data_IF_864495567200
#
_entry.id   IF_864495567200
#
_cell.length_a   1.000
_cell.length_b   1.000
_cell.length_c   1.000
_cell.angle_alpha   90.00
_cell.angle_beta   90.00
_cell.angle_gamma   90.00
#
_symmetry.space_group_name_H-M   'P 1'
#
loop_
_entity.id
_entity.type
_entity.pdbx_description
1 polymer ?
#
# COMPACT_ATOMS: atom_id res chain seq x y z
N UNK A 1 13.69 5.84 -1.80
CA UNK A 1 15.29 5.84 -1.05
C UNK A 1 16.08 4.56 -1.33
N UNK A 2 15.43 3.53 -1.25
CA UNK A 2 16.72 2.30 -1.54
C UNK A 2 17.03 2.55 -2.94
N UNK A 3 16.26 3.00 -3.85
CA UNK A 3 17.23 3.54 -5.34
C UNK A 3 18.21 4.61 -5.32
N UNK A 4 18.09 5.70 -4.69
CA UNK A 4 18.92 6.51 -4.00
C UNK A 4 20.11 5.83 -3.31
N UNK A 5 20.20 5.08 -2.60
CA UNK A 5 21.25 5.02 -1.71
C UNK A 5 22.23 3.99 -2.46
N UNK A 6 21.31 3.36 -3.37
CA UNK A 6 22.11 2.17 -4.05
C UNK A 6 22.58 2.78 -5.20
N UNK A 7 22.12 3.90 -6.05
CA UNK A 7 22.44 4.82 -6.80
C UNK A 7 21.76 4.09 -8.11
N UNK A 8 21.01 3.31 -7.64
CA UNK A 8 20.46 2.54 -9.36
C UNK A 8 18.99 1.51 -8.74
N UNK A 9 18.77 0.98 -9.93
CA UNK A 9 17.70 -0.58 -9.42
C UNK A 9 17.83 -1.34 -10.78
N UNK A 10 16.92 -2.43 -10.58
CA UNK A 10 16.68 -3.44 -11.85
C UNK A 10 15.58 -3.54 -12.35
N UNK A 11 15.50 -3.90 -13.81
CA UNK A 11 14.50 -4.40 -14.68
C UNK A 11 14.39 -5.77 -14.92
N UNK A 12 13.64 -6.69 -14.89
CA UNK A 12 13.87 -7.85 -14.91
C UNK A 12 12.63 -8.35 -15.78
N UNK A 13 12.91 -9.17 -17.23
CA UNK A 13 12.44 -9.40 -18.28
C UNK A 13 12.08 -11.31 -18.37
N UNK A 14 11.02 -11.62 -17.27
CA UNK A 14 10.95 -13.03 -17.40
C UNK A 14 9.85 -13.11 -18.65
N UNK A 15 10.71 -14.19 -18.79
CA UNK A 15 9.39 -15.57 -19.56
C UNK A 15 8.41 -16.45 -18.99
N UNK A 16 6.90 -16.24 -18.69
CA UNK A 16 6.30 -16.77 -18.11
C UNK A 16 5.12 -17.86 -18.79
N UNK A 17 5.55 -19.06 -18.06
CA UNK A 17 4.11 -20.05 -19.03
C UNK A 17 3.07 -19.25 -18.48
N UNK A 18 2.08 -19.16 -19.51
CA UNK A 18 0.40 -18.87 -18.64
C UNK A 18 -0.68 -20.47 -19.18
N UNK A 19 -1.55 -19.98 -18.51
CA UNK A 19 -2.89 -20.90 -19.34
C UNK A 19 -2.90 -20.75 -20.79
N UNK A 20 -2.94 -19.93 -21.23
CA UNK A 20 -2.59 -19.50 -22.45
C UNK A 20 -1.59 -19.62 -23.31
N UNK A 21 -0.35 -19.37 -23.21
CA UNK A 21 0.83 -19.50 -23.48
C UNK A 21 2.16 -18.94 -23.01
N UNK A 22 3.12 -18.77 -23.93
CA UNK A 22 4.15 -18.39 -23.02
C UNK A 22 3.87 -16.37 -23.03
N UNK A 23 3.91 -15.64 -22.53
CA UNK A 23 4.32 -14.43 -22.26
C UNK A 23 5.36 -13.89 -21.93
N UNK A 24 5.85 -11.98 -21.97
CA UNK A 24 6.90 -11.74 -21.16
C UNK A 24 6.00 -10.93 -20.54
N UNK A 25 6.81 -10.31 -18.98
CA UNK A 25 6.22 -9.68 -18.19
C UNK A 25 7.74 -8.59 -17.19
N UNK A 26 6.60 -7.46 -16.71
CA UNK A 26 8.10 -7.02 -16.08
C UNK A 26 8.14 -6.99 -14.38
N UNK A 27 9.55 -7.44 -14.11
CA UNK A 27 9.38 -6.88 -12.37
C UNK A 27 10.47 -5.92 -12.37
N UNK A 28 10.27 -4.51 -11.88
CA UNK A 28 11.08 -3.78 -11.13
C UNK A 28 11.59 -3.68 -9.56
N UNK A 29 12.89 -3.10 -9.43
CA UNK A 29 13.58 -4.29 -7.95
C UNK A 29 14.16 -2.99 -7.36
N UNK A 30 13.92 -2.97 -6.68
CA UNK A 30 15.13 -1.85 -5.44
C UNK A 30 15.34 -2.29 -4.49
N UNK A 31 16.41 -2.76 -4.55
CA UNK A 31 17.41 -2.82 -3.51
C UNK A 31 18.05 -2.39 -2.15
N UNK A 32 16.71 -2.58 -1.22
CA UNK A 32 16.99 -2.12 0.27
C UNK A 32 17.72 -3.50 0.59
N UNK A 33 17.31 -4.81 0.64
CA UNK A 33 18.00 -5.88 1.03
C UNK A 33 18.42 -6.79 -0.10
N UNK A 34 19.90 -7.15 -0.30
CA UNK A 34 20.18 -7.90 -1.55
C UNK A 34 19.22 -9.10 -2.25
N UNK A 35 18.85 -10.01 -1.46
CA UNK A 35 18.34 -10.99 -1.79
C UNK A 35 16.66 -10.88 -1.84
N UNK A 36 15.78 -10.07 -0.94
CA UNK A 36 14.59 -9.56 -1.05
C UNK A 36 14.24 -8.19 -1.22
N UNK A 37 14.49 -7.70 -2.15
CA UNK A 37 14.84 -6.07 -2.63
C UNK A 37 12.87 -5.96 -2.79
N UNK A 38 12.80 -4.66 -2.72
CA UNK A 38 11.37 -4.61 -2.92
C UNK A 38 11.19 -4.41 -4.12
N UNK A 39 9.67 -5.02 -4.63
CA UNK A 39 9.50 -5.30 -6.13
C UNK A 39 8.44 -4.48 -6.34
N UNK A 40 8.06 -4.41 -8.02
CA UNK A 40 7.15 -3.79 -8.59
C UNK A 40 6.66 -4.79 -9.86
N UNK A 41 5.63 -5.65 -9.93
CA UNK A 41 4.76 -6.22 -10.98
C UNK A 41 4.26 -5.73 -11.90
N UNK A 42 4.54 -5.76 -13.01
CA UNK A 42 4.14 -5.17 -14.08
C UNK A 42 3.40 -6.92 -15.24
N UNK A 43 2.26 -6.57 -15.22
CA UNK A 43 1.83 -7.70 -16.40
C UNK A 43 1.79 -6.91 -17.81
N UNK A 44 2.49 -6.96 -18.75
CA UNK A 44 2.28 -6.69 -20.02
C UNK A 44 1.30 -7.57 -21.16
N UNK A 45 0.59 -6.91 -21.78
CA UNK A 45 0.32 -7.45 -22.36
C UNK A 45 0.22 -6.66 -23.85
N UNK A 46 -0.21 -7.66 -25.26
CA UNK A 46 0.26 -7.21 -26.51
C UNK A 46 -1.02 -5.78 -27.40
N UNK A 47 -2.42 -5.88 -26.54
CA UNK A 47 -3.07 -4.88 -26.97
C UNK A 47 -3.09 -3.73 -26.51
N UNK A 48 -1.82 -3.50 -25.27
CA UNK A 48 -1.66 -2.55 -24.54
C UNK A 48 -0.39 -1.51 -25.08
N UNK A 49 -1.01 -0.02 -25.16
CA UNK A 49 -0.25 0.50 -25.85
C UNK A 49 1.22 1.10 -24.53
N UNK A 50 0.99 1.04 -23.53
CA UNK A 50 1.98 1.19 -22.20
C UNK A 50 3.09 0.35 -22.53
N UNK A 51 2.13 -0.99 -22.15
CA UNK A 51 3.70 -1.99 -22.52
C UNK A 51 4.79 -2.18 -23.46
N UNK A 52 3.78 -1.79 -24.66
CA UNK A 52 4.97 -1.25 -25.74
C UNK A 52 5.90 -0.56 -25.90
N UNK A 53 5.41 1.47 -24.91
CA UNK A 53 6.49 2.16 -24.78
C UNK A 53 7.27 1.75 -23.75
N UNK A 54 6.89 1.23 -22.62
CA UNK A 54 7.87 0.46 -21.91
C UNK A 54 8.86 0.10 -22.68
N UNK A 55 8.39 -1.24 -23.09
CA UNK A 55 9.61 -2.15 -23.80
C UNK A 55 10.53 -1.14 -24.73
N UNK A 56 10.04 -0.45 -25.39
CA UNK A 56 10.52 0.86 -26.02
C UNK A 56 11.74 1.46 -25.43
N UNK A 57 11.30 1.86 -24.75
CA UNK A 57 12.14 2.79 -23.48
C UNK A 57 12.97 2.11 -22.80
N UNK A 58 12.89 1.08 -22.73
CA UNK A 58 14.21 0.05 -21.84
C UNK A 58 15.21 -0.36 -23.12
N UNK A 59 14.90 -0.01 -24.43
CA UNK A 59 15.91 -0.15 -25.48
C UNK A 59 16.88 0.79 -25.25
N UNK A 60 16.02 1.86 -24.64
CA UNK A 60 17.82 3.38 -24.91
C UNK A 60 18.85 3.24 -23.94
N UNK A 61 19.87 3.83 -24.45
CA UNK A 61 21.01 3.41 -23.20
C UNK A 61 20.77 4.47 -22.69
N UNK A 62 19.83 5.93 -22.34
CA UNK A 62 20.10 6.60 -21.56
C UNK A 62 18.70 6.87 -21.46
N UNK A 63 17.77 7.29 -20.14
CA UNK A 63 16.01 7.75 -19.80
C UNK A 63 16.32 8.50 -18.54
N UNK A 64 15.72 9.45 -18.41
CA UNK A 64 15.10 9.99 -17.69
C UNK A 64 14.45 9.48 -16.45
N UNK A 65 14.12 9.07 -15.47
CA UNK A 65 13.89 8.59 -14.04
C UNK A 65 13.22 9.12 -13.05
N UNK A 66 11.97 9.47 -12.51
CA UNK A 66 11.22 10.23 -12.07
C UNK A 66 10.74 9.70 -11.14
N UNK A 67 10.50 9.86 -9.63
CA UNK A 67 10.35 8.92 -8.80
C UNK A 67 9.17 9.55 -7.89
N UNK A 68 7.92 9.46 -7.71
CA UNK A 68 6.94 10.02 -7.88
C UNK A 68 6.29 9.14 -6.31
N UNK A 69 5.80 10.19 -5.20
CA UNK A 69 5.12 8.93 -3.83
C UNK A 69 3.54 9.18 -4.11
N UNK A 70 2.93 8.39 -3.52
CA UNK A 70 1.55 8.26 -3.19
C UNK A 70 0.70 9.05 -3.14
N UNK A 71 1.31 10.46 -2.85
CA UNK A 71 0.69 11.57 -3.12
C UNK A 71 0.50 12.71 -4.63
N UNK A 72 1.74 11.84 -5.42
CA UNK A 72 2.06 12.55 -6.46
C UNK A 72 3.10 13.94 -6.63
N UNK A 73 3.61 13.94 -5.17
CA UNK A 73 5.19 14.73 -4.85
C UNK A 73 6.21 13.82 -5.85
N UNK A 74 7.14 14.52 -6.84
CA UNK A 74 8.28 13.98 -7.80
C UNK A 74 9.37 14.16 -6.46
N UNK A 75 9.85 13.11 -5.62
CA UNK A 75 10.67 13.19 -4.55
C UNK A 75 12.43 13.28 -5.24
N UNK A 76 12.80 12.43 -6.31
CA UNK A 76 13.84 12.67 -6.87
C UNK A 76 13.61 12.20 -8.52
N UNK A 77 14.90 12.17 -9.31
CA UNK A 77 15.02 12.40 -10.70
C UNK A 77 16.48 12.55 -11.45
N UNK A 78 16.48 11.42 -11.88
CA UNK A 78 17.82 11.05 -12.69
C UNK A 78 17.99 11.18 -13.68
N UNK A 79 18.98 11.57 -14.19
CA UNK A 79 19.50 10.61 -15.21
C UNK A 79 20.17 9.19 -15.01
N UNK A 80 19.52 8.20 -16.22
CA UNK A 80 19.76 6.99 -15.84
C UNK A 80 20.57 6.37 -16.92
N UNK A 81 21.88 5.54 -16.68
CA UNK A 81 21.99 4.74 -17.58
C UNK A 81 21.08 3.34 -17.78
N UNK A 82 20.97 2.81 -18.77
CA UNK A 82 20.48 1.28 -18.96
C UNK A 82 21.21 0.42 -19.24
N UNK A 83 21.86 -0.29 -18.58
CA UNK A 83 22.75 -1.56 -18.65
C UNK A 83 22.49 -2.77 -19.07
N UNK A 84 22.21 -3.10 -20.61
CA UNK A 84 21.44 -4.31 -20.50
C UNK A 84 22.39 -5.68 -21.22
N UNK A 85 23.08 -6.58 -20.34
CA UNK A 85 24.14 -7.02 -20.40
C UNK A 85 23.71 -8.42 -20.75
N UNK A 86 22.27 -8.94 -21.28
CA UNK A 86 21.67 -9.91 -21.56
C UNK A 86 20.07 -10.41 -21.61
N UNK A 87 19.26 -9.00 -21.28
CA UNK A 87 17.64 -8.93 -21.55
C UNK A 87 17.54 -9.85 -22.99
N UNK A 88 16.30 -10.23 -23.23
CA UNK A 88 15.43 -10.51 -23.90
C UNK A 88 14.89 -9.45 -25.16
N UNK A 89 15.71 -8.01 -24.87
CA UNK A 89 15.46 -6.97 -25.54
C UNK A 89 16.61 -6.60 -26.52
N UNK A 90 18.14 -7.38 -26.39
CA UNK A 90 19.24 -7.24 -26.85
C UNK A 90 19.53 -8.54 -27.77
N UNK A 91 18.82 -9.59 -27.35
CA UNK A 91 19.02 -10.97 -28.38
C UNK A 91 18.41 -11.26 -29.32
N UNK A 92 18.22 -11.83 -30.34
CA UNK A 92 17.07 -12.40 -31.82
C UNK A 92 15.73 -13.12 -30.79
N UNK A 93 15.79 -12.97 -29.28
CA UNK A 93 14.80 -14.04 -28.49
C UNK A 93 13.35 -12.95 -28.78
N UNK A 94 12.52 -13.42 -29.43
CA UNK A 94 10.86 -13.02 -29.61
C UNK A 94 10.46 -12.72 -28.45
N UNK A 95 10.10 -11.56 -27.62
CA UNK A 95 9.10 -11.11 -26.79
C UNK A 95 7.55 -10.99 -27.29
N UNK A 96 7.19 -12.59 -26.70
CA UNK A 96 5.61 -12.85 -26.15
C UNK A 96 5.16 -12.35 -25.71
N UNK A 97 3.70 -11.63 -26.00
CA UNK A 97 2.67 -10.78 -25.29
C UNK A 97 1.62 -11.81 -26.01
N UNK A 98 0.48 -11.76 -24.30
CA UNK A 98 -0.39 -12.27 -24.76
C UNK A 98 -1.70 -10.88 -24.71
N UNK A 99 -2.40 -10.86 -25.38
CA UNK A 99 -3.63 -9.86 -25.23
C UNK A 99 -4.56 -10.20 -23.40
N UNK A 100 -4.85 -9.02 -23.69
CA UNK A 100 -5.63 -8.91 -21.92
C UNK A 100 -6.99 -9.42 -22.19
N UNK A 101 -6.52 -10.55 -21.21
CA UNK A 101 -7.86 -11.23 -20.53
C UNK A 101 -8.15 -11.60 -18.94
N UNK A 102 -8.78 -11.14 -18.07
CA UNK A 102 -8.59 -11.37 -16.68
C UNK A 102 -8.29 -12.19 -16.17
N UNK A 103 -8.42 -13.47 -16.85
CA UNK A 103 -7.60 -14.67 -16.14
C UNK A 103 -6.23 -15.05 -16.67
N UNK A 104 -5.73 -14.04 -18.11
CA UNK A 104 -4.32 -14.28 -18.15
C UNK A 104 -4.14 -13.13 -17.19
N UNK A 105 -4.44 -11.63 -16.78
CA UNK A 105 -3.99 -10.91 -15.60
C UNK A 105 -3.55 -11.80 -14.36
N UNK A 106 -4.73 -12.59 -14.12
CA UNK A 106 -4.49 -12.90 -12.69
C UNK A 106 -3.16 -14.05 -12.82
N UNK A 107 -3.24 -14.97 -13.57
CA UNK A 107 -2.18 -16.61 -13.72
C UNK A 107 -0.56 -15.55 -14.00
N UNK A 108 -0.90 -13.99 -15.00
CA UNK A 108 0.53 -13.18 -14.89
C UNK A 108 0.92 -13.01 -13.64
N UNK A 109 0.13 -12.37 -13.06
CA UNK A 109 0.32 -12.01 -11.46
C UNK A 109 0.88 -12.89 -10.82
N UNK A 110 0.35 -14.09 -10.16
CA UNK A 110 0.34 -14.66 -9.20
C UNK A 110 2.31 -15.80 -10.26
N UNK A 111 1.85 -15.79 -11.25
CA UNK A 111 3.19 -16.29 -11.67
C UNK A 111 4.21 -15.33 -11.49
N UNK A 112 4.48 -13.93 -11.92
CA UNK A 112 5.40 -13.26 -11.52
C UNK A 112 6.00 -13.06 -10.06
N UNK A 113 5.01 -13.36 -8.82
CA UNK A 113 5.71 -13.21 -7.82
C UNK A 113 6.54 -14.15 -7.16
N UNK A 114 5.97 -15.73 -8.19
CA UNK A 114 6.46 -17.07 -8.05
C UNK A 114 7.79 -16.84 -8.24
N UNK A 115 8.26 -16.52 -9.63
CA UNK A 115 9.22 -16.36 -10.70
C UNK A 115 10.17 -15.58 -10.00
N UNK A 116 9.93 -14.33 -9.63
CA UNK A 116 11.25 -13.55 -8.77
C UNK A 116 11.84 -14.05 -7.55
N UNK A 117 10.63 -15.01 -6.55
CA UNK A 117 11.12 -15.24 -5.20
C UNK A 117 12.07 -16.48 -5.55
N UNK A 118 12.23 -17.33 -6.91
CA UNK A 118 13.03 -18.48 -7.57
C UNK A 118 13.66 -18.07 -8.51
N UNK A 119 14.26 -16.68 -8.96
CA UNK A 119 15.27 -16.28 -8.99
C UNK A 119 16.80 -16.27 -9.01
N UNK A 120 17.24 -16.99 -9.89
CA UNK A 120 18.80 -17.11 -9.93
C UNK A 120 20.03 -16.29 -9.70
N UNK A 121 21.25 -16.83 -10.21
CA UNK A 121 22.00 -15.59 -10.26
C UNK A 121 22.46 -15.22 -12.24
N UNK A 122 21.40 -16.11 -12.74
CA UNK A 122 21.34 -16.01 -14.03
C UNK A 122 20.90 -14.99 -14.40
N UNK A 123 19.27 -15.10 -14.09
CA UNK A 123 18.69 -14.53 -13.89
C UNK A 123 19.24 -12.76 -13.83
N UNK A 124 19.40 -12.55 -12.56
CA UNK A 124 20.13 -11.30 -11.56
C UNK A 124 21.49 -10.60 -12.94
N UNK A 125 22.18 -11.42 -13.67
CA UNK A 125 23.01 -11.36 -14.72
C UNK A 125 22.43 -10.77 -15.95
N UNK A 126 20.90 -11.47 -16.17
CA UNK A 126 20.50 -10.85 -17.26
C UNK A 126 19.67 -9.75 -17.28
N UNK A 127 19.39 -9.31 -15.97
CA UNK A 127 18.76 -7.79 -15.73
C UNK A 127 19.03 -6.94 -16.16
N UNK A 128 18.23 -5.91 -16.66
CA UNK A 128 18.75 -4.11 -17.23
C UNK A 128 18.67 -3.67 -16.02
N UNK A 129 19.86 -3.35 -16.25
CA UNK A 129 20.78 -2.03 -14.72
C UNK A 129 20.25 -0.69 -14.84
N UNK A 130 19.13 0.30 -14.16
CA UNK A 130 18.98 1.61 -14.27
C UNK A 130 20.25 1.95 -13.19
N UNK A 131 21.23 2.49 -13.89
CA UNK A 131 22.68 3.43 -13.40
C UNK A 131 22.40 5.11 -12.57
N UNK A 132 22.16 5.38 -11.54
CA UNK A 132 22.03 7.05 -11.96
C UNK A 132 23.07 7.47 -12.50
N UNK A 133 23.14 8.44 -12.93
CA UNK A 133 24.64 9.17 -13.46
C UNK A 133 24.32 10.79 -12.51
N UNK A 134 23.13 11.36 -13.17
CA UNK A 134 23.54 12.53 -12.20
C UNK A 134 21.94 12.94 -11.92
N UNK A 135 21.32 14.28 -10.85
CA UNK A 135 20.42 14.19 -10.42
C UNK A 135 19.51 15.59 -11.14
N UNK A 136 18.49 15.23 -11.35
CA UNK A 136 17.71 16.33 -12.48
C UNK A 136 17.25 17.44 -11.54
N UNK A 137 16.85 17.09 -10.83
CA UNK A 137 16.01 17.79 -9.31
C UNK A 137 17.49 18.13 -7.92
N UNK A 138 16.76 18.82 -6.98
CA UNK A 138 17.75 18.42 -5.65
C UNK A 138 17.00 17.48 -5.30
N UNK A 139 17.59 16.86 -4.55
CA UNK A 139 17.30 15.50 -3.57
C UNK A 139 16.79 16.30 -2.13
N UNK A 140 17.10 17.41 -1.54
CA UNK A 140 16.31 17.52 -0.48
C UNK A 140 15.03 18.77 -0.98
N UNK A 141 14.37 17.78 -1.10
CA UNK A 141 12.99 18.35 -1.19
C UNK A 141 12.11 19.00 -0.01
N UNK A 142 11.69 19.68 0.65
CA UNK A 142 10.87 20.24 1.48
C UNK A 142 9.34 20.82 0.95
N UNK A 143 8.20 19.71 1.39
CA UNK A 143 7.06 20.33 0.90
C UNK A 143 5.97 20.67 1.70
N UNK A 144 5.28 22.00 1.50
CA UNK A 144 4.68 22.22 2.47
C UNK A 144 3.30 22.47 2.20
N UNK A 145 2.10 21.21 2.24
CA UNK A 145 0.81 21.20 1.43
C UNK A 145 -0.04 22.21 2.32
N UNK A 146 -0.45 23.44 1.74
CA UNK A 146 -1.92 24.33 2.40
C UNK A 146 -3.28 23.68 1.75
N UNK A 147 -3.44 22.93 0.78
CA UNK A 147 -4.89 22.95 0.16
C UNK A 147 -5.75 22.60 0.80
N UNK A 148 -7.14 22.99 0.91
CA UNK A 148 -7.94 22.57 2.01
C UNK A 148 -8.80 21.63 2.16
N UNK A 149 -8.62 21.07 0.93
CA UNK A 149 -9.54 19.67 0.30
C UNK A 149 -8.22 18.54 1.26
N UNK A 150 -6.86 18.36 0.94
CA UNK A 150 -5.98 17.37 1.66
C UNK A 150 -5.84 17.80 3.22
N UNK A 151 -6.73 19.19 4.26
CA UNK A 151 -6.36 19.34 5.39
C UNK A 151 -7.85 19.59 5.89
N UNK A 152 -8.92 19.74 5.35
CA UNK A 152 -10.26 20.00 6.17
C UNK A 152 -11.11 18.77 7.07
N UNK A 153 -9.91 17.68 7.21
CA UNK A 153 -10.71 16.48 8.43
C UNK A 153 -10.56 17.42 9.97
N UNK A 154 -11.12 16.78 10.88
CA UNK A 154 -11.35 17.15 12.10
C UNK A 154 -9.63 16.71 13.03
N UNK A 155 -9.20 17.76 13.47
CA UNK A 155 -7.47 17.47 14.27
C UNK A 155 -6.53 18.12 12.96
N UNK A 156 -6.73 18.24 11.99
CA UNK A 156 -6.03 19.48 10.82
C UNK A 156 -5.55 20.37 11.83
N UNK A 157 -3.90 20.81 11.67
CA UNK A 157 -3.50 21.71 11.07
C UNK A 157 -3.47 23.44 10.33
N UNK A 158 -4.53 22.54 9.32
CA UNK A 158 -4.38 23.54 7.81
C UNK A 158 -3.55 23.20 7.27
N UNK A 159 -2.64 22.94 7.20
CA UNK A 159 -1.51 22.01 6.78
C UNK A 159 -0.94 20.59 7.15
N UNK A 160 -0.17 20.49 5.97
CA UNK A 160 0.98 19.38 6.56
C UNK A 160 2.43 19.67 5.88
N UNK A 161 3.24 18.80 5.83
CA UNK A 161 4.49 18.89 5.45
C UNK A 161 4.89 17.52 5.36
N UNK A 162 6.17 17.49 4.47
CA UNK A 162 6.21 16.55 3.77
C UNK A 162 8.29 16.55 3.28
N UNK A 163 8.43 15.64 3.68
CA UNK A 163 9.96 14.94 2.92
C UNK A 163 10.33 13.92 2.38
N UNK A 164 11.44 13.52 1.75
CA UNK A 164 11.81 11.99 1.40
C UNK A 164 12.84 11.54 2.65
N UNK A 165 13.43 12.28 3.38
CA UNK A 165 13.63 11.58 4.72
C UNK A 165 12.67 12.18 5.83
N UNK A 166 12.18 11.01 6.49
CA UNK A 166 11.22 10.95 7.65
C UNK A 166 11.80 10.60 8.70
N UNK A 167 12.33 11.20 9.98
CA UNK A 167 12.85 11.15 11.22
C UNK A 167 11.68 11.14 12.09
N UNK A 168 10.65 11.57 12.02
CA UNK A 168 9.10 11.36 12.60
C UNK A 168 8.12 10.86 12.29
N UNK A 169 8.30 9.46 11.93
CA UNK A 169 7.77 8.48 10.71
C UNK A 169 5.64 9.06 11.34
N UNK A 170 5.77 9.09 12.64
CA UNK A 170 4.52 8.83 12.85
C UNK A 170 3.50 10.00 12.06
N UNK A 171 4.50 11.35 12.37
CA UNK A 171 3.52 12.84 12.16
C UNK A 171 3.11 12.31 10.47
N UNK A 172 4.09 12.20 9.78
CA UNK A 172 3.50 11.91 8.33
C UNK A 172 2.94 10.85 8.24
N UNK A 173 3.02 9.77 8.75
CA UNK A 173 2.28 8.54 8.54
C UNK A 173 0.55 8.77 9.07
N UNK A 174 0.19 9.39 9.93
CA UNK A 174 -1.07 10.19 10.52
C UNK A 174 -1.86 10.83 9.35
N UNK A 175 -1.08 12.12 8.73
CA UNK A 175 -1.39 12.67 7.81
C UNK A 175 -1.78 11.96 6.33
N UNK A 176 -0.80 10.82 5.99
CA UNK A 176 -0.89 10.34 4.38
C UNK A 176 -1.96 9.63 4.93
N UNK A 177 -2.57 8.84 6.06
CA UNK A 177 -3.75 8.11 6.33
C UNK A 177 -4.66 9.09 5.98
N UNK A 178 -4.86 10.19 6.70
CA UNK A 178 -5.90 11.10 6.49
C UNK A 178 -6.28 11.65 5.08
N UNK A 179 -5.37 11.76 4.31
CA UNK A 179 -5.64 11.87 2.93
C UNK A 179 -5.70 10.69 2.37
N UNK A 180 -5.48 10.07 2.32
CA UNK A 180 -5.81 8.34 1.99
C UNK A 180 -7.03 8.38 2.25
N UNK A 181 -8.36 8.58 3.35
CA UNK A 181 -9.59 8.52 3.83
C UNK A 181 -10.65 9.51 3.19
N UNK A 182 -9.51 10.99 3.33
CA UNK A 182 -10.82 11.97 2.63
C UNK A 182 -10.87 11.82 0.85
N UNK A 183 -10.38 10.37 0.21
CA UNK A 183 -10.35 10.13 -0.84
C UNK A 183 -11.90 9.39 -0.93
N UNK A 184 -12.51 9.35 -0.07
CA UNK A 184 -13.48 8.13 0.20
C UNK A 184 -15.03 8.99 1.13
N UNK A 185 -14.22 9.56 1.85
CA UNK A 185 -15.15 10.09 3.40
C UNK A 185 -15.13 11.51 3.50
N UNK A 186 -16.20 11.89 3.95
CA UNK A 186 -16.16 13.02 4.39
C UNK A 186 -15.67 13.57 5.35
N UNK A 187 -15.13 15.35 5.48
CA UNK A 187 -13.91 15.35 5.79
C UNK A 187 -14.41 15.93 7.89
N UNK A 188 -15.73 15.91 8.18
CA UNK A 188 -15.95 15.42 9.67
C UNK A 188 -16.20 14.42 9.89
N UNK A 189 -16.32 13.52 9.36
CA UNK A 189 -16.24 11.85 9.46
C UNK A 189 -15.25 11.10 10.17
N UNK A 190 -13.98 11.94 9.82
CA UNK A 190 -12.58 11.78 10.14
C UNK A 190 -12.11 12.83 11.20
N UNK A 191 -11.63 12.03 12.27
CA UNK A 191 -10.88 12.83 13.11
C UNK A 191 -9.78 12.19 13.35
N UNK A 192 -8.69 12.98 13.67
CA UNK A 192 -7.26 12.77 13.75
C UNK A 192 -6.88 12.59 15.10
N UNK A 193 -6.19 12.11 15.89
CA UNK A 193 -5.46 12.31 17.10
C UNK A 193 -6.42 12.40 18.27
N UNK A 194 -7.98 11.95 18.29
CA UNK A 194 -8.88 12.17 19.31
C UNK A 194 -8.36 11.82 20.86
N UNK A 195 -8.62 12.45 21.67
CA UNK A 195 -8.23 12.48 23.19
C UNK A 195 -9.37 12.34 23.71
N UNK A 196 -8.99 12.07 24.83
CA UNK A 196 -10.00 11.65 26.31
C UNK A 196 -9.90 13.38 26.85
N UNK A 197 -10.90 13.71 26.90
CA UNK A 197 -10.83 14.99 27.84
C UNK A 197 -10.86 14.39 29.39
N UNK A 198 -10.62 13.55 29.82
CA UNK A 198 -10.60 13.14 31.35
C UNK A 198 -8.92 13.29 31.60
N UNK A 199 -8.05 12.96 30.56
CA UNK A 199 -6.78 12.24 30.99
C UNK A 199 -5.53 12.99 29.82
N UNK A 200 -6.41 13.98 28.86
CA UNK A 200 -5.77 14.29 27.86
C UNK A 200 -4.72 13.00 26.61
N UNK A 201 -5.02 11.63 27.44
CA UNK A 201 -4.46 10.42 26.65
C UNK A 201 -4.92 10.41 25.00
N UNK A 202 -4.53 10.05 24.35
CA UNK A 202 -4.53 10.00 22.75
C UNK A 202 -5.38 8.29 22.92
N UNK A 203 -6.16 7.83 22.28
CA UNK A 203 -6.76 6.72 22.10
C UNK A 203 -6.56 5.91 20.96
N UNK A 204 -6.43 6.65 20.09
CA UNK A 204 -6.29 6.25 18.45
C UNK A 204 -5.65 7.21 17.72
N UNK A 205 -4.87 6.93 16.31
CA UNK A 205 -4.54 7.86 15.48
C UNK A 205 -5.15 8.45 14.74
N UNK A 206 -7.15 7.66 14.38
CA UNK A 206 -8.12 7.91 13.58
C UNK A 206 -9.14 7.53 14.30
N UNK A 207 -10.55 8.68 14.42
CA UNK A 207 -11.33 7.97 14.46
C UNK A 207 -12.51 8.14 13.47
N UNK A 208 -12.76 7.35 12.73
CA UNK A 208 -14.06 7.47 11.62
C UNK A 208 -15.47 7.20 12.08
N UNK A 209 -16.62 7.87 11.89
CA UNK A 209 -17.42 7.74 12.26
C UNK A 209 -18.97 8.01 11.12
N UNK A 210 -19.01 6.77 10.41
CA UNK A 210 -20.04 7.23 9.28
C UNK A 210 -21.67 7.23 10.26
N UNK A 211 -22.93 6.56 9.68
CA UNK A 211 -24.39 6.91 9.99
C UNK A 211 -24.03 5.29 10.62
N UNK A 212 -23.56 4.22 10.12
CA UNK A 212 -23.93 2.84 10.33
C UNK A 212 -22.55 2.13 10.97
N UNK A 213 -21.26 2.74 10.70
CA UNK A 213 -20.03 2.31 11.18
C UNK A 213 -19.37 3.39 12.15
N UNK A 214 -18.58 2.54 12.88
CA UNK A 214 -17.13 3.30 13.05
C UNK A 214 -15.76 3.01 13.30
N UNK A 215 -15.14 3.47 12.62
CA UNK A 215 -13.85 2.55 11.94
C UNK A 215 -13.00 3.47 13.35
N UNK A 216 -11.86 2.46 13.92
CA UNK A 216 -11.14 2.56 14.59
C UNK A 216 -9.86 2.32 14.27
N UNK A 217 -9.37 3.20 13.60
CA UNK A 217 -7.43 3.07 13.05
C UNK A 217 -5.92 3.39 14.02
N UNK A 218 -5.87 2.72 13.85
CA UNK A 218 -4.20 2.87 14.45
C UNK A 218 -2.77 2.13 13.43
N UNK A 219 -2.43 3.46 13.62
CA UNK A 219 -1.00 2.85 12.62
C UNK A 219 0.27 2.95 13.21
N UNK A 220 0.87 2.12 12.74
CA UNK A 220 2.50 1.64 13.51
C UNK A 220 3.40 2.08 12.48
N UNK A 221 4.49 3.05 12.46
CA UNK A 221 5.67 3.38 11.32
C UNK A 221 6.87 2.57 11.83
N UNK A 222 8.01 2.62 11.06
CA UNK A 222 9.53 2.69 11.62
C UNK A 222 9.90 3.64 10.52
N UNK A 223 10.65 4.32 11.05
CA UNK A 223 11.53 5.38 10.42
C UNK A 223 12.25 5.17 8.98
N UNK A 224 12.23 5.63 8.22
CA UNK A 224 12.56 5.56 7.02
C UNK A 224 14.01 6.04 7.32
N UNK A 225 14.87 5.59 7.56
CA UNK A 225 16.53 6.54 7.64
C UNK A 225 17.42 4.95 6.93
N UNK A 226 18.45 5.71 6.66
CA UNK A 226 19.38 4.72 5.79
C UNK A 226 19.96 3.46 6.92
N UNK A 227 20.38 4.23 7.97
CA UNK A 227 20.37 2.24 8.96
C UNK A 227 19.48 1.31 9.00
N UNK A 228 18.12 2.20 8.93
CA UNK A 228 16.80 1.01 8.90
C UNK A 228 16.77 0.27 7.77
N UNK A 229 17.01 0.77 6.44
CA UNK A 229 16.98 0.21 5.06
C UNK A 229 18.35 -1.49 5.47
N UNK A 230 18.95 -0.90 6.09
CA UNK A 230 19.72 -2.33 6.35
C UNK A 230 19.92 -3.69 7.50
N UNK A 231 18.44 -3.58 7.97
CA UNK A 231 17.73 -4.81 8.63
C UNK A 231 17.58 -5.59 8.22
N UNK A 232 18.18 -7.22 9.20
CA UNK A 232 17.26 -8.33 8.34
C UNK A 232 16.26 -8.04 8.14
N UNK A 233 15.51 -9.44 6.94
CA UNK A 233 14.39 -9.71 7.12
C UNK A 233 13.96 -10.23 8.46
N UNK A 234 14.16 -10.89 9.29
CA UNK A 234 13.62 -11.93 10.31
C UNK A 234 13.70 -10.65 11.61
N UNK A 235 14.62 -9.48 11.46
CA UNK A 235 14.05 -7.98 12.04
C UNK A 235 13.17 -7.57 11.70
N UNK A 236 12.76 -6.86 10.91
CA UNK A 236 11.79 -6.68 10.38
C UNK A 236 10.35 -7.03 10.36
N UNK A 237 10.02 -8.74 10.12
CA UNK A 237 9.10 -9.56 10.67
C UNK A 237 8.75 -9.33 11.96
N UNK A 238 9.99 -9.34 12.97
CA UNK A 238 9.80 -9.55 14.37
C UNK A 238 9.07 -7.98 14.72
N UNK A 239 9.78 -6.75 14.16
CA UNK A 239 9.18 -5.47 14.41
C UNK A 239 8.00 -5.44 14.33
N UNK A 240 7.26 -5.79 12.66
CA UNK A 240 5.94 -6.04 12.44
C UNK A 240 5.41 -6.53 13.32
N UNK A 241 5.28 -7.98 13.86
CA UNK A 241 4.95 -8.57 15.09
C UNK A 241 4.34 -7.60 16.33
N UNK A 242 5.30 -6.97 16.37
CA UNK A 242 5.22 -5.95 17.66
C UNK A 242 4.65 -4.95 17.55
N UNK A 243 3.97 -4.09 16.29
CA UNK A 243 3.88 -3.02 15.78
C UNK A 243 2.06 -3.40 15.68
N UNK A 244 2.00 -4.90 15.02
CA UNK A 244 1.00 -4.89 14.69
C UNK A 244 -0.20 -5.58 16.25
N UNK A 245 0.54 -6.45 17.00
CA UNK A 245 0.38 -6.43 18.12
C UNK A 245 -0.23 -5.08 19.55
N UNK A 246 0.96 -4.36 19.34
CA UNK A 246 0.70 -2.92 20.04
C UNK A 246 -0.67 -1.89 19.31
N UNK A 247 -0.71 -2.18 17.98
CA UNK A 247 -2.29 -1.11 17.35
C UNK A 247 -3.75 -2.07 18.08
N UNK A 248 -2.97 -3.36 17.95
CA UNK A 248 -4.66 -4.16 18.20
C UNK A 248 -4.98 -3.76 19.80
N UNK A 249 -3.90 -4.07 20.57
CA UNK A 249 -4.01 -3.23 22.44
C UNK A 249 -4.71 -1.72 22.23
N UNK A 250 -4.17 -0.88 21.78
CA UNK A 250 -4.67 0.39 21.31
C UNK A 250 -6.09 0.34 20.34
N UNK A 251 -6.44 -0.23 19.79
CA UNK A 251 -7.81 -0.36 18.86
C UNK A 251 -8.21 -0.76 20.40
N UNK A 252 -8.50 -2.46 20.51
CA UNK A 252 -9.33 -2.62 21.72
C UNK A 252 -9.50 -1.46 22.93
N UNK A 253 -8.54 -1.17 23.37
CA UNK A 253 -8.66 -0.14 24.50
C UNK A 253 -9.71 0.93 24.03
N UNK A 254 -9.71 1.39 22.57
CA UNK A 254 -10.66 2.82 22.13
C UNK A 254 -11.96 1.90 22.09
N UNK A 255 -11.75 1.05 21.94
CA UNK A 255 -13.23 0.38 21.44
C UNK A 255 -13.85 0.21 23.15
N UNK A 256 -13.16 -0.24 23.66
CA UNK A 256 -13.87 -0.68 25.00
C UNK A 256 -13.80 1.04 25.87
N UNK A 257 -13.04 1.92 25.90
CA UNK A 257 -13.76 3.31 25.87
C UNK A 257 -14.75 3.96 25.67
N UNK A 258 -14.53 3.62 24.24
CA UNK A 258 -15.89 4.27 23.54
C UNK A 258 -17.16 3.41 23.74
N UNK A 259 -17.56 2.47 24.14
CA UNK A 259 -18.43 1.92 24.62
C UNK A 259 -18.69 1.63 25.90
N UNK A 260 -18.38 2.10 26.95
CA UNK A 260 -18.70 2.46 28.38
C UNK A 260 -19.43 3.57 28.39
N UNK A 261 -19.03 4.64 27.75
CA UNK A 261 -19.75 6.00 28.01
C UNK A 261 -21.03 5.77 26.59
N UNK A 262 -22.03 6.79 27.71
CA UNK A 262 -23.35 6.67 26.52
C UNK A 262 -22.99 7.44 25.06
N UNK A 263 -21.57 8.60 26.03
CA UNK A 263 -21.48 9.89 24.95
C UNK A 263 -19.78 10.08 25.33
N UNK A 264 -19.10 9.71 24.82
CA UNK A 264 -17.44 10.01 25.29
C UNK A 264 -16.95 11.68 24.60
N UNK A 265 -16.76 11.97 25.76
CA UNK A 265 -15.84 13.17 25.44
C UNK A 265 -14.89 13.14 25.09
N UNK A 266 -14.02 13.99 23.79
CA UNK A 266 -12.84 13.71 23.41
C UNK A 266 -12.34 15.21 23.15
N UNK A 267 -10.85 15.28 22.68
CA UNK A 267 -10.41 16.50 22.36
C UNK A 267 -10.08 16.29 21.24
N UNK A 268 -9.98 17.05 20.01
CA UNK A 268 -9.86 16.66 18.48
C UNK A 268 -9.30 17.92 17.84
N UNK A 269 -8.52 18.67 17.31
CA UNK A 269 -8.01 19.75 17.06
C UNK A 269 -7.47 20.44 18.08
N UNK A 270 -7.99 20.27 19.50
CA UNK A 270 -7.66 21.18 20.29
C UNK A 270 -9.47 21.81 20.87
N UNK A 271 -10.61 21.27 19.83
CA UNK A 271 -11.89 21.44 20.46
C UNK A 271 -12.42 20.53 20.94
N UNK A 272 -13.46 20.91 21.81
CA UNK A 272 -14.14 19.53 22.66
C UNK A 272 -14.98 19.13 21.52
N UNK A 273 -15.04 17.49 21.63
CA UNK A 273 -16.09 17.04 20.61
C UNK A 273 -16.80 15.81 21.33
N UNK A 274 -18.07 15.26 21.20
CA UNK A 274 -19.35 14.55 21.95
C UNK A 274 -19.31 13.59 21.13
N UNK A 275 -18.98 12.18 21.46
CA UNK A 275 -18.98 10.71 20.13
C UNK A 275 -19.98 10.01 20.82
N UNK A 276 -20.44 9.39 20.04
CA UNK A 276 -21.28 8.34 20.20
C UNK A 276 -21.22 7.24 19.64
N UNK A 277 -20.52 6.21 19.89
CA UNK A 277 -21.01 4.93 18.83
C UNK A 277 -22.09 4.17 18.54
N UNK A 278 -23.66 4.35 20.11
CA UNK A 278 -24.86 4.21 19.00
C UNK A 278 -24.57 2.41 19.17
N UNK A 279 -25.76 2.37 17.88
CA UNK A 279 -25.91 1.14 17.46
C UNK A 279 -24.60 0.45 16.05
N UNK A 280 -23.86 1.47 15.67
CA UNK A 280 -22.89 1.63 14.96
C UNK A 280 -22.24 0.34 15.06
N UNK A 281 -22.04 -0.43 14.12
CA UNK A 281 -20.55 -1.67 13.81
C UNK A 281 -18.85 -1.16 13.89
N UNK A 282 -18.68 -1.52 15.06
CA UNK A 282 -16.93 -1.08 15.32
C UNK A 282 -16.10 -2.09 14.59
N UNK A 283 -15.69 -1.26 13.80
CA UNK A 283 -14.34 -2.16 12.65
C UNK A 283 -13.52 -1.97 13.26
N UNK A 284 -11.89 -2.48 13.81
CA UNK A 284 -10.37 -2.16 14.20
C UNK A 284 -9.82 -2.30 12.99
N UNK A 285 -8.71 -1.55 12.21
CA UNK A 285 -8.02 -1.20 11.38
C UNK A 285 -6.65 -0.68 11.94
N UNK A 286 -5.41 -2.11 12.08
CA UNK A 286 -4.02 -1.78 12.07
C UNK A 286 -3.41 -1.68 11.05
N UNK A 287 -2.75 -0.22 10.84
CA UNK A 287 -2.27 0.03 9.79
C UNK A 287 -0.27 -0.33 10.31
N UNK A 288 0.21 -1.01 9.05
CA UNK A 288 1.68 -1.12 9.66
C UNK A 288 2.41 -0.57 8.40
N UNK A 289 3.98 -0.45 8.53
CA UNK A 289 4.69 -0.30 7.49
C UNK A 289 4.25 -1.50 6.16
N UNK A 290 4.54 -2.81 6.55
CA UNK A 290 4.53 -3.74 5.54
C UNK A 290 4.49 -4.59 6.09
N UNK A 291 3.53 -5.80 5.46
CA UNK A 291 2.98 -7.17 5.57
C UNK A 291 4.12 -8.25 4.56
N UNK A 292 4.53 -9.22 5.18
CA UNK A 292 5.08 -10.06 4.22
C UNK A 292 4.29 -11.05 3.87
N UNK A 293 4.15 -11.82 2.60
CA UNK A 293 3.45 -12.67 1.59
C UNK A 293 3.22 -13.79 2.51
N UNK A 294 4.71 -14.79 3.07
CA UNK A 294 4.80 -15.78 3.83
C UNK A 294 4.19 -16.00 5.22
N UNK A 295 3.16 -14.83 5.72
CA UNK A 295 3.28 -14.82 7.34
C UNK A 295 1.41 -14.85 7.10
N UNK A 296 0.72 -14.88 6.57
CA UNK A 296 -0.67 -14.97 6.64
C UNK A 296 -1.59 -15.80 7.09
N UNK A 297 -1.57 -16.46 8.09
CA UNK A 297 -1.45 -17.25 9.17
C UNK A 297 -1.28 -16.15 10.31
N UNK A 298 -0.29 -15.80 10.84
CA UNK A 298 -0.32 -14.69 11.85
C UNK A 298 -0.96 -13.76 11.82
N UNK A 299 -1.15 -13.29 10.91
CA UNK A 299 -1.92 -12.12 10.54
C UNK A 299 -3.88 -12.29 10.40
N UNK A 300 -4.30 -13.70 10.08
CA UNK A 300 -5.21 -14.19 10.22
C UNK A 300 -5.66 -14.07 11.75
N UNK A 301 -4.92 -15.04 13.10
CA UNK A 301 -4.66 -14.64 14.38
C UNK A 301 -4.98 -13.41 14.78
N UNK A 302 -4.06 -12.75 14.07
CA UNK A 302 -3.95 -10.62 14.55
C UNK A 302 -5.40 -10.32 14.32
N UNK A 303 -5.75 -10.53 13.47
CA UNK A 303 -7.34 -9.97 13.51
C UNK A 303 -8.16 -10.43 14.32
N UNK A 304 -8.38 -11.96 14.29
CA UNK A 304 -9.29 -12.88 15.23
C UNK A 304 -9.15 -11.85 16.54
N UNK A 305 -8.25 -11.66 16.87
CA UNK A 305 -7.95 -10.54 18.51
C UNK A 305 -8.89 -9.29 18.30
N UNK A 306 -8.83 -9.22 17.31
CA UNK A 306 -10.39 -7.97 17.09
C UNK A 306 -11.81 -8.68 17.15
N UNK A 307 -11.83 -9.80 17.25
CA UNK A 307 -13.31 -10.40 17.04
C UNK A 307 -14.79 -9.88 18.00
N UNK A 308 -13.97 -9.60 19.11
CA UNK A 308 -14.99 -8.53 20.31
C UNK A 308 -15.56 -7.48 19.73
N UNK A 309 -14.73 -7.07 18.42
CA UNK A 309 -15.70 -5.87 17.64
C UNK A 309 -16.59 -6.34 16.84
N UNK A 310 -17.97 -5.82 16.67
CA UNK A 310 -19.04 -5.83 16.04
C UNK A 310 -18.51 -6.37 14.45
N UNK A 311 -18.08 -5.91 13.85
CA UNK A 311 -17.55 -5.00 12.41
C UNK A 311 -16.37 -6.04 12.23
N UNK A 312 -15.88 -6.83 13.13
CA UNK A 312 -14.67 -7.38 13.30
C UNK A 312 -13.22 -6.35 12.86
N UNK A 313 -12.20 -6.94 12.72
CA UNK A 313 -10.81 -6.12 12.12
C UNK A 313 -9.62 -6.56 11.47
N UNK A 314 -9.08 -5.62 11.02
CA UNK A 314 -8.23 -6.16 9.80
C UNK A 314 -6.95 -5.93 10.19
N UNK A 315 -5.83 -6.03 9.54
CA UNK A 315 -4.25 -5.52 9.20
C UNK A 315 -4.22 -5.45 7.91
N UNK A 316 -3.56 -4.45 7.74
CA UNK A 316 -2.82 -4.14 6.19
C UNK A 316 -1.97 -3.27 6.78
N UNK A 317 -0.93 -3.39 5.43
CA UNK A 317 0.13 -2.33 5.56
C UNK A 317 -0.33 -1.44 4.79
N UNK A 318 0.65 -0.08 4.60
CA UNK A 318 -0.10 1.38 3.83
C UNK A 318 0.07 1.34 2.61
N UNK A 319 0.45 1.08 1.85
CA UNK A 319 0.04 0.65 0.82
C UNK A 319 -0.88 -0.23 0.05
N UNK A 320 -1.38 -1.02 0.84
CA UNK A 320 -2.41 -1.81 0.58
C UNK A 320 -3.94 -1.03 1.31
N UNK A 321 -3.95 0.01 1.75
CA UNK A 321 -4.60 1.33 2.73
C UNK A 321 -4.75 2.16 1.47
N UNK A 322 -3.53 2.24 0.75
CA UNK A 322 -3.64 3.52 0.02
C UNK A 322 -4.27 2.67 -1.25
N UNK A 323 -4.41 1.98 -2.14
CA UNK A 323 -4.75 1.22 -2.86
C UNK A 323 -6.32 0.74 -2.77
N UNK A 324 -6.40 0.49 -1.82
CA UNK A 324 -8.01 0.22 -0.98
C UNK A 324 -8.68 1.50 -1.10
N UNK A 325 -8.03 2.44 -0.51
CA UNK A 325 -8.83 4.01 -0.69
C UNK A 325 -9.02 4.59 -2.06
N UNK A 326 -8.15 4.55 -2.81
CA UNK A 326 -7.96 4.52 -4.10
C UNK A 326 -9.07 4.14 -4.96
N UNK A 327 -8.94 3.02 -5.26
CA UNK A 327 -9.98 2.18 -5.41
C UNK A 327 -11.19 2.10 -5.00
N UNK A 328 -11.71 1.98 -3.81
CA UNK A 328 -13.15 2.70 -2.79
C UNK A 328 -13.53 4.03 -2.70
N UNK A 329 -12.99 4.45 -3.69
CA UNK A 329 -13.16 6.59 -3.62
C UNK A 329 -14.62 6.73 -3.11
N UNK A 330 -15.69 5.98 -2.89
CA UNK A 330 -17.04 6.89 -2.01
C UNK A 330 -17.07 5.87 -0.63
N UNK A 331 -17.84 6.53 -0.04
CA UNK A 331 -18.39 6.29 1.46
C UNK A 331 -18.84 4.78 1.69
N UNK A 332 -20.41 4.63 0.82
CA UNK A 332 -20.66 3.43 0.94
C UNK A 332 -19.59 2.03 -0.18
N UNK A 333 -18.69 2.20 -1.04
CA UNK A 333 -17.96 1.30 -1.60
C UNK A 333 -16.72 0.87 -0.18
N UNK A 334 -16.32 2.05 0.05
CA UNK A 334 -15.05 1.60 1.05
C UNK A 334 -15.35 1.20 2.30
N UNK A 335 -17.09 1.48 2.74
CA UNK A 335 -17.23 0.48 3.79
C UNK A 335 -17.65 -0.64 3.39
N UNK A 336 -18.42 -1.12 2.47
CA UNK A 336 -18.95 -2.22 1.97
C UNK A 336 -17.59 -3.49 1.44
N UNK A 337 -16.51 -2.77 1.08
CA UNK A 337 -15.15 -3.44 1.01
C UNK A 337 -15.12 -3.58 2.36
N UNK A 338 -14.53 -3.06 3.23
CA UNK A 338 -13.81 -3.11 4.67
C UNK A 338 -14.83 -4.31 5.37
N UNK A 339 -16.02 -4.19 5.34
CA UNK A 339 -16.61 -5.44 5.93
C UNK A 339 -16.63 -6.45 5.33
N UNK A 340 -16.85 -6.90 3.78
CA UNK A 340 -16.27 -8.04 3.18
C UNK A 340 -15.38 -8.47 3.54
N UNK A 341 -14.04 -7.82 3.87
CA UNK A 341 -12.62 -8.17 3.89
C UNK A 341 -12.62 -8.59 5.53
N UNK A 342 -13.43 -7.83 6.40
CA UNK A 342 -13.31 -7.59 7.73
C UNK A 342 -14.09 -9.16 8.18
N UNK A 343 -14.70 -9.79 7.23
CA UNK A 343 -16.04 -10.80 7.05
C UNK A 343 -15.30 -11.86 7.05
N UNK A 344 -14.75 -11.90 5.73
CA UNK A 344 -13.66 -13.37 5.09
C UNK A 344 -12.70 -13.56 5.88
N UNK A 345 -11.81 -12.68 6.33
CA UNK A 345 -10.70 -12.89 7.37
C UNK A 345 -11.35 -13.57 8.87
N UNK A 346 -12.77 -12.86 9.26
CA UNK A 346 -12.92 -14.10 10.63
C UNK A 346 -13.29 -15.02 9.72
N UNK A 347 -13.89 -15.28 9.02
CA UNK A 347 -14.03 -16.90 8.47
C UNK A 347 -12.59 -17.60 8.65
N UNK A 348 -11.40 -17.33 9.02
CA UNK A 348 -10.08 -17.69 9.02
C UNK A 348 -9.28 -17.94 8.16
N UNK A 349 -9.76 -17.00 6.88
CA UNK A 349 -8.92 -16.79 5.38
C UNK A 349 -8.39 -15.83 5.77
N UNK A 350 -7.55 -15.82 5.33
CA UNK A 350 -5.87 -14.84 5.25
C UNK A 350 -6.57 -14.42 3.58
N UNK A 351 -6.93 -12.65 3.18
CA UNK A 351 -6.72 -12.51 2.20
C UNK A 351 -6.08 -11.08 2.21
N UNK A 352 -5.13 -11.19 1.39
CA UNK A 352 -4.09 -10.43 1.32
C UNK A 352 -4.76 -8.88 0.90
N UNK A 353 -4.33 -7.70 1.68
CA UNK A 353 -6.00 -6.49 1.19
C UNK A 353 -5.21 -6.16 0.15
N UNK A 354 -3.90 -6.25 -0.83
CA UNK A 354 -3.84 -5.83 -2.15
C UNK A 354 -3.84 -6.92 -2.94
N UNK A 355 -4.13 -8.20 -3.07
CA UNK A 355 -4.99 -9.05 -3.58
C UNK A 355 -6.61 -8.81 -3.95
N UNK A 356 -6.80 -8.78 -2.62
CA UNK A 356 -8.19 -8.08 -2.71
C UNK A 356 -9.01 -6.96 -3.36
N UNK A 357 -7.94 -6.00 -3.30
CA UNK A 357 -8.09 -4.61 -4.36
C UNK A 357 -7.74 -5.03 -5.72
N UNK A 358 -6.74 -6.12 -6.20
CA UNK A 358 -6.42 -6.07 -7.22
C UNK A 358 -8.10 -6.97 -7.93
N UNK A 359 -8.15 -8.22 -6.98
CA UNK A 359 -9.89 -9.19 -7.76
C UNK A 359 -10.23 -8.08 -8.01
N UNK A 360 -10.85 -7.13 -7.00
CA UNK A 360 -11.66 -6.15 -7.20
C UNK A 360 -11.91 -5.70 -8.60
N UNK A 361 -10.76 -4.58 -8.79
CA UNK A 361 -10.02 -4.17 -10.04
C UNK A 361 -10.49 -4.81 -11.30
N UNK A 362 -9.73 -6.08 -11.55
CA UNK A 362 -10.16 -6.86 -12.48
C UNK A 362 -11.89 -7.56 -12.51
N UNK A 363 -12.00 -7.96 -11.24
CA UNK A 363 -13.87 -7.69 -11.92
C UNK A 363 -14.60 -6.96 -12.28
N UNK A 364 -14.45 -5.82 -12.25
CA UNK A 364 -14.79 -4.64 -12.68
C UNK A 364 -14.61 -4.03 -14.04
N UNK A 365 -13.38 -4.65 -14.10
CA UNK A 365 -12.68 -4.68 -15.83
C UNK A 365 -13.23 -5.50 -16.86
N UNK A 366 -13.75 -6.66 -15.83
CA UNK A 366 -14.35 -7.59 -16.72
C UNK A 366 -15.45 -7.01 -17.20
N UNK A 367 -16.24 -6.80 -16.08
CA UNK A 367 -17.88 -6.27 -16.58
C UNK A 367 -17.62 -5.39 -17.48
N UNK A 368 -17.24 -3.90 -17.62
CA UNK A 368 -16.87 -3.03 -18.24
C UNK A 368 -16.57 -3.59 -19.56
N UNK A 369 -15.42 -4.66 -19.93
CA UNK A 369 -14.87 -5.06 -21.41
C UNK A 369 -16.05 -6.17 -21.55
N UNK A 370 -17.33 -6.62 -20.61
CA UNK A 370 -18.31 -7.77 -21.31
C UNK A 370 -17.77 -9.25 -21.18
N UNK A 371 -16.55 -9.51 -20.21
CA UNK A 371 -16.30 -10.64 -19.99
C UNK A 371 -17.46 -11.32 -18.88
N UNK A 372 -17.85 -10.58 -18.18
CA UNK A 372 -19.11 -11.55 -17.18
C UNK A 372 -18.91 -13.12 -17.65
N UNK A 373 -19.00 -13.84 -16.71
CA UNK A 373 -18.98 -15.65 -16.69
C UNK A 373 -20.37 -15.19 -16.06
N UNK A 374 -21.47 -15.42 -17.41
CA UNK A 374 -22.81 -16.11 -17.31
C UNK A 374 -22.04 -17.30 -15.97
N UNK A 375 -22.97 -17.42 -14.99
CA UNK A 375 -23.43 -18.78 -14.06
C UNK A 375 -24.11 -20.07 -15.41
N UNK A 376 -22.95 -20.91 -15.78
CA UNK A 376 -23.62 -22.03 -15.70
C UNK A 376 -24.17 -22.63 -14.23
#
# INVERSE_FOLDING_TARGET
MAAKVRGGFAFYLPKLSSTSGLTTSLVTAFFDDADEPLTLTSAMFGDDAWTHGILEILRYDEVDIYFFDDQNYEWLSYRTTLDDPGSCLIGEESIYLLDYHPQNAQGIHEALQNWFGWRDEKDDEQAIRAVFAEPLSPEELYVMDMTVENNSYLGSGGFRRDSLTRDDPGYYQERDISVCLLRALDPYKIMMNPRRKDSNKEILDHLVLTDDVAVLIQAKDSPTTEPSLGRSIDRKRKMTHQQIGAAIKQINGAARYLAREKTAKLIVGGKDVEVTLGERRVIGLAIVKELFDDEGEAYAVACASMAGLKGGGIVMDYLSFHAFTHHFSNEPGFIAALELLAREVRSGKWIKPKEFVVESVLAALAEQRGYSEKPE
#
